data_IF_896507612729
#
_entry.id   IF_896507612729
#
_cell.length_a   1.000
_cell.length_b   1.000
_cell.length_c   1.000
_cell.angle_alpha   90.00
_cell.angle_beta   90.00
_cell.angle_gamma   90.00
#
_symmetry.space_group_name_H-M   'P 1'
#
loop_
_entity.id
_entity.type
_entity.pdbx_description
1 polymer ?
#
# COMPACT_ATOMS: atom_id res chain seq x y z
N UNK A 1 -35.24 -11.27 -21.43
CA UNK A 1 -34.31 -10.98 -21.47
C UNK A 1 -33.89 -9.77 -20.47
N UNK A 2 -33.21 -10.20 -18.91
CA UNK A 2 -32.97 -9.11 -17.85
C UNK A 2 -31.32 -9.16 -17.52
N UNK A 3 -30.81 -8.38 -17.80
CA UNK A 3 -28.95 -8.99 -17.92
C UNK A 3 -29.22 -7.98 -16.47
N UNK A 4 -29.53 -8.11 -15.00
CA UNK A 4 -29.46 -7.42 -14.13
C UNK A 4 -28.46 -8.83 -13.09
N UNK A 5 -27.14 -8.91 -13.07
CA UNK A 5 -26.47 -9.85 -12.54
C UNK A 5 -26.49 -9.01 -11.31
N UNK A 6 -27.00 -8.74 -10.17
CA UNK A 6 -26.98 -8.34 -8.82
C UNK A 6 -25.54 -8.21 -8.60
N UNK A 7 -25.08 -7.64 -7.99
CA UNK A 7 -23.51 -7.21 -7.76
C UNK A 7 -24.32 -7.60 -6.10
N UNK A 8 -22.94 -8.97 -5.50
CA UNK A 8 -23.17 -9.68 -4.70
C UNK A 8 -22.94 -7.95 -3.74
N UNK A 9 -23.95 -8.42 -2.69
CA UNK A 9 -23.71 -7.38 -1.59
C UNK A 9 -22.73 -7.94 -0.88
N UNK A 10 -21.67 -7.46 -0.99
CA UNK A 10 -20.41 -8.00 0.08
C UNK A 10 -20.49 -7.30 1.08
N UNK A 11 -20.57 -8.47 2.50
CA UNK A 11 -21.13 -8.22 3.77
C UNK A 11 -19.90 -7.64 4.68
N UNK A 12 -20.39 -6.64 4.85
CA UNK A 12 -19.97 -5.51 5.86
C UNK A 12 -19.05 -6.64 6.93
N UNK A 13 -19.77 -7.20 7.55
CA UNK A 13 -19.48 -7.71 8.91
C UNK A 13 -18.22 -9.00 8.17
N UNK A 14 -18.82 -9.65 7.43
CA UNK A 14 -17.61 -10.87 6.52
C UNK A 14 -16.05 -10.24 6.26
N UNK A 15 -16.31 -8.90 5.78
CA UNK A 15 -14.82 -8.17 6.26
C UNK A 15 -14.19 -7.97 6.62
N UNK A 16 -15.01 -7.54 8.40
CA UNK A 16 -14.40 -7.34 9.26
C UNK A 16 -13.86 -8.32 10.25
N UNK A 17 -14.52 -9.54 10.25
CA UNK A 17 -13.96 -10.37 10.82
C UNK A 17 -12.86 -11.65 9.77
N UNK A 18 -12.98 -11.28 8.76
CA UNK A 18 -11.52 -11.69 8.18
C UNK A 18 -10.39 -10.79 8.26
N UNK A 19 -10.45 -9.19 8.26
CA UNK A 19 -9.47 -8.19 9.15
C UNK A 19 -9.24 -8.60 10.41
N UNK A 20 -10.14 -8.90 10.69
CA UNK A 20 -9.47 -8.99 12.62
C UNK A 20 -8.59 -10.34 12.73
N UNK A 21 -8.83 -11.44 11.87
CA UNK A 21 -8.14 -12.55 12.11
C UNK A 21 -6.63 -12.33 11.11
N UNK A 22 -6.17 -11.40 10.62
CA UNK A 22 -4.65 -11.08 10.04
C UNK A 22 -3.74 -10.57 11.27
N UNK A 23 -3.01 -10.81 11.70
CA UNK A 23 -2.20 -10.94 12.68
C UNK A 23 -1.16 -9.15 12.19
N UNK A 24 -0.85 -8.14 12.65
CA UNK A 24 -0.09 -6.78 12.30
C UNK A 24 1.14 -7.89 12.20
N UNK A 25 1.69 -6.54 10.77
CA UNK A 25 3.30 -7.45 10.42
C UNK A 25 4.40 -6.49 11.06
N UNK A 26 4.86 -6.37 11.91
CA UNK A 26 6.43 -5.52 12.55
C UNK A 26 7.34 -5.80 11.73
N UNK A 27 8.16 -4.40 11.40
CA UNK A 27 8.99 -4.25 10.54
C UNK A 27 9.97 -3.39 11.51
N UNK A 28 11.53 -3.21 10.76
CA UNK A 28 12.10 -2.45 11.02
C UNK A 28 11.86 -0.81 10.76
N UNK A 29 10.86 -0.03 12.02
CA UNK A 29 10.84 1.47 11.20
C UNK A 29 8.96 1.68 10.77
N UNK A 30 8.85 0.31 10.83
CA UNK A 30 7.02 0.37 10.20
C UNK A 30 6.41 -1.10 11.29
N UNK A 31 4.50 -0.18 11.12
CA UNK A 31 3.71 -1.72 11.35
C UNK A 31 3.06 -1.88 10.26
N UNK A 32 2.33 -2.66 10.06
CA UNK A 32 1.17 -3.36 9.09
C UNK A 32 0.53 -3.98 9.71
N UNK A 33 -1.00 -2.96 9.01
CA UNK A 33 -2.26 -3.63 9.55
C UNK A 33 -3.05 -3.63 8.82
N UNK A 34 -3.89 -4.76 8.95
CA UNK A 34 -5.12 -4.66 8.08
C UNK A 34 -6.25 -4.10 8.13
N UNK A 35 -6.68 -3.20 7.69
CA UNK A 35 -8.01 -2.28 8.22
C UNK A 35 -9.12 -2.47 7.13
N UNK A 36 -10.00 -1.24 7.50
CA UNK A 36 -10.94 -1.26 6.06
C UNK A 36 -10.90 0.62 5.74
N UNK A 37 -11.03 1.29 4.67
CA UNK A 37 -11.45 2.30 4.06
C UNK A 37 -12.81 2.27 3.34
N UNK A 38 -13.60 3.19 3.74
CA UNK A 38 -14.19 4.19 2.63
C UNK A 38 -14.37 3.67 1.19
N UNK A 39 -15.13 3.00 0.72
CA UNK A 39 -14.79 3.15 -0.98
C UNK A 39 -16.15 3.24 -2.04
N UNK A 40 -15.96 3.75 -3.38
CA UNK A 40 -17.02 3.48 -4.00
C UNK A 40 -18.08 4.83 -4.03
N UNK A 41 -18.93 5.21 -4.80
CA UNK A 41 -19.80 6.62 -5.01
C UNK A 41 -20.72 6.39 -3.89
N UNK A 42 -20.54 7.51 -3.47
CA UNK A 42 -20.49 8.21 -1.69
C UNK A 42 -20.28 7.21 -0.80
N UNK A 43 -18.90 6.86 -0.56
CA UNK A 43 -18.20 5.76 0.42
C UNK A 43 -19.13 4.50 1.07
N UNK A 44 -20.25 4.47 0.37
CA UNK A 44 -20.99 3.38 0.65
C UNK A 44 -20.93 1.74 1.01
N UNK A 45 -19.54 1.36 0.28
CA UNK A 45 -18.96 0.02 0.12
C UNK A 45 -17.76 0.25 1.28
N UNK A 46 -17.17 -0.76 1.68
CA UNK A 46 -15.77 -0.90 2.16
C UNK A 46 -14.60 -1.41 1.30
N UNK A 47 -13.47 -1.48 1.04
CA UNK A 47 -12.29 -1.88 0.56
C UNK A 47 -11.31 -2.20 1.52
N UNK A 48 -10.95 -3.58 1.96
CA UNK A 48 -9.95 -4.28 2.45
C UNK A 48 -8.49 -3.37 1.86
N UNK A 49 -7.52 -3.33 3.01
CA UNK A 49 -6.39 -1.78 2.68
C UNK A 49 -5.51 -2.19 3.62
N UNK A 50 -4.48 -2.18 3.57
CA UNK A 50 -3.07 -2.33 4.21
C UNK A 50 -2.73 -1.07 4.52
N UNK A 51 -2.83 -0.66 5.39
CA UNK A 51 -2.48 0.55 6.43
C UNK A 51 -1.06 0.01 7.24
N UNK A 52 -0.02 0.73 6.72
CA UNK A 52 1.33 1.14 6.76
C UNK A 52 1.33 2.32 8.07
N UNK A 53 1.70 2.22 9.33
CA UNK A 53 2.29 3.44 10.08
C UNK A 53 3.80 3.40 10.51
N UNK A 54 4.04 4.26 10.21
CA UNK A 54 5.87 4.86 10.74
C UNK A 54 5.74 5.90 11.86
N UNK A 55 7.04 6.13 12.16
CA UNK A 55 7.44 7.32 12.91
C UNK A 55 6.64 8.57 12.63
N UNK A 56 6.60 9.23 11.34
CA UNK A 56 6.14 10.40 10.59
C UNK A 56 4.30 10.41 10.32
N UNK A 57 4.12 9.30 10.40
CA UNK A 57 2.55 9.12 10.07
C UNK A 57 2.17 7.98 9.80
N UNK A 58 0.83 7.74 8.94
CA UNK A 58 0.02 6.49 8.63
C UNK A 58 -0.33 6.63 7.34
N UNK A 59 -0.60 5.59 5.92
CA UNK A 59 -1.19 5.56 5.03
C UNK A 59 -1.84 4.22 4.88
N UNK A 60 -3.04 4.40 4.10
CA UNK A 60 -3.53 3.20 3.56
C UNK A 60 -3.79 2.63 2.39
N UNK A 61 -3.29 1.25 1.86
CA UNK A 61 -3.03 1.04 0.92
C UNK A 61 -4.01 0.29 0.13
N UNK A 62 -4.05 0.13 -1.09
CA UNK A 62 -5.62 -0.75 -1.72
C UNK A 62 -4.68 -1.82 -1.44
N UNK A 63 -5.63 -3.12 -1.08
CA UNK A 63 -4.94 -4.45 -1.11
C UNK A 63 -4.45 -4.90 -2.37
N UNK A 64 -5.69 -4.64 -3.20
CA UNK A 64 -4.87 -4.79 -4.81
C UNK A 64 -4.22 -4.22 -5.72
N UNK A 65 -4.22 -2.31 -5.35
CA UNK A 65 -2.84 -2.04 -5.88
C UNK A 65 -1.44 -2.66 -5.26
N UNK A 66 -1.61 -2.88 -4.19
CA UNK A 66 -0.34 -3.35 -3.20
C UNK A 66 -0.37 -3.87 -3.79
N UNK A 67 -0.87 -5.58 -3.75
CA UNK A 67 -0.89 -7.13 -4.90
C UNK A 67 0.17 -6.73 -6.39
N UNK A 68 -0.86 -6.30 -6.90
CA UNK A 68 -0.06 -5.36 -8.21
C UNK A 68 1.54 -4.54 -8.27
N UNK A 69 1.57 -4.03 -7.26
CA UNK A 69 3.13 -3.73 -7.31
C UNK A 69 3.87 -4.50 -6.84
N UNK A 70 3.76 -5.81 -5.71
CA UNK A 70 4.59 -6.84 -5.44
C UNK A 70 4.92 -8.12 -6.86
N UNK A 71 3.48 -8.04 -7.61
CA UNK A 71 3.70 -8.43 -8.69
C UNK A 71 3.94 -7.90 -9.56
N UNK A 72 4.58 -6.94 -9.33
CA UNK A 72 5.49 -5.97 -10.64
C UNK A 72 4.87 -5.47 -11.75
N UNK A 73 3.12 -5.79 -11.62
CA UNK A 73 2.56 -5.09 -12.71
C UNK A 73 2.45 -3.32 -12.40
N UNK A 74 2.21 -2.39 -11.19
CA UNK A 74 2.73 -1.23 -11.29
C UNK A 74 4.42 -1.08 -10.71
N UNK A 75 4.82 -0.25 -11.16
CA UNK A 75 6.31 0.63 -10.70
C UNK A 75 6.57 1.17 -9.16
N UNK A 76 4.75 1.55 -8.93
CA UNK A 76 4.18 2.45 -7.80
C UNK A 76 3.01 2.19 -7.48
N UNK A 77 2.76 1.85 -6.10
CA UNK A 77 1.47 1.66 -5.30
C UNK A 77 1.26 3.87 -4.07
N UNK A 78 0.16 3.45 -4.29
CA UNK A 78 -0.14 5.24 -4.12
C UNK A 78 -1.22 4.73 -2.65
N UNK A 79 -1.05 5.38 -1.43
CA UNK A 79 -2.46 5.42 -0.37
C UNK A 79 -2.97 6.16 -0.87
N UNK A 80 -4.46 5.48 -0.40
CA UNK A 80 -5.98 5.91 -0.70
C UNK A 80 -5.83 7.14 -0.31
N UNK A 81 -6.66 7.79 -0.95
CA UNK A 81 -7.23 9.28 -1.29
C UNK A 81 -7.82 8.93 0.49
N UNK A 82 -7.69 9.94 1.64
CA UNK A 82 -8.77 10.06 2.99
C UNK A 82 -7.00 8.94 4.04
N UNK A 83 -6.18 9.12 3.24
CA UNK A 83 -5.20 8.37 4.26
C UNK A 83 -4.98 9.80 5.34
N UNK A 84 -4.51 9.63 6.71
CA UNK A 84 -3.91 10.11 6.93
C UNK A 84 -2.44 11.17 6.67
N UNK A 85 -1.41 10.61 6.02
CA UNK A 85 -0.60 10.70 4.88
C UNK A 85 -0.23 10.37 3.74
N UNK A 86 -0.43 11.19 3.05
CA UNK A 86 0.12 10.58 1.66
C UNK A 86 1.06 10.35 1.18
N UNK A 87 1.63 8.73 0.88
CA UNK A 87 2.59 8.20 0.73
C UNK A 87 2.58 7.39 -0.62
N UNK A 88 3.82 7.10 -1.15
CA UNK A 88 4.32 6.18 -2.47
C UNK A 88 4.84 5.13 -2.30
N UNK A 89 4.59 4.09 -2.35
CA UNK A 89 5.87 3.04 -2.36
C UNK A 89 6.30 2.79 -3.80
N UNK A 90 7.54 2.60 -4.00
CA UNK A 90 8.49 3.00 -4.92
C UNK A 90 9.24 1.75 -5.13
N UNK A 91 9.47 0.91 -6.21
CA UNK A 91 10.59 0.05 -6.65
C UNK A 91 12.16 0.88 -6.92
N UNK A 92 12.82 0.79 -6.34
CA UNK A 92 14.34 1.66 -6.37
C UNK A 92 14.31 0.83 -8.01
N UNK A 93 14.22 0.67 -8.68
CA UNK A 93 14.60 0.11 -9.91
C UNK A 93 13.38 0.71 -11.11
N UNK A 94 12.40 0.68 -10.20
CA UNK A 94 11.07 0.73 -11.62
C UNK A 94 10.52 1.98 -11.29
N UNK A 95 10.99 3.79 -11.00
CA UNK A 95 10.50 4.72 -11.22
C UNK A 95 11.10 4.96 -12.44
N UNK A 96 10.39 5.86 -13.19
CA UNK A 96 10.55 6.91 -14.26
C UNK A 96 11.49 7.80 -14.02
N UNK A 97 12.74 7.94 -14.90
CA UNK A 97 13.58 8.94 -15.05
C UNK A 97 13.15 10.39 -15.04
N UNK A 98 13.77 10.88 -14.01
CA UNK A 98 13.14 12.24 -14.22
C UNK A 98 12.40 12.92 -13.36
N UNK A 99 11.18 12.09 -13.37
CA UNK A 99 10.06 12.31 -11.81
C UNK A 99 10.57 12.78 -10.69
N UNK A 100 9.83 13.03 -9.93
CA UNK A 100 9.73 13.70 -8.28
C UNK A 100 10.59 12.18 -7.75
N UNK A 101 9.88 10.56 -7.85
CA UNK A 101 10.38 9.83 -7.09
C UNK A 101 11.57 9.84 -7.45
N UNK A 102 12.34 9.92 -9.09
CA UNK A 102 13.70 10.00 -8.94
C UNK A 102 14.63 10.24 -8.78
N UNK A 103 14.32 11.73 -8.52
CA UNK A 103 15.08 12.47 -7.87
C UNK A 103 15.68 13.03 -6.35
N UNK A 104 14.11 12.14 -5.52
CA UNK A 104 14.58 11.63 -4.20
C UNK A 104 15.36 10.56 -4.14
N UNK A 105 15.40 9.19 -4.76
CA UNK A 105 15.78 8.12 -5.18
C UNK A 105 17.20 8.59 -5.63
N UNK A 106 17.69 9.29 -6.31
CA UNK A 106 19.38 9.58 -6.95
C UNK A 106 19.64 10.62 -5.52
N UNK A 107 18.95 11.29 -5.01
CA UNK A 107 19.47 12.11 -3.60
C UNK A 107 19.94 11.66 -2.40
N UNK A 108 19.75 9.81 -2.45
CA UNK A 108 20.40 8.86 -1.54
C UNK A 108 21.48 7.78 -2.29
N UNK A 109 22.18 7.94 -2.20
CA UNK A 109 23.77 7.33 -2.29
C UNK A 109 23.38 5.62 -1.90
N UNK A 110 23.88 4.58 -2.65
CA UNK A 110 23.89 3.32 -2.50
C UNK A 110 22.24 2.25 -2.14
N UNK A 111 21.29 3.18 -2.80
CA UNK A 111 19.69 2.16 -2.21
C UNK A 111 19.94 0.75 -3.07
N UNK A 112 19.71 -0.57 -2.60
CA UNK A 112 19.88 -1.53 -3.34
C UNK A 112 18.87 -1.45 -4.86
N UNK A 113 18.99 -2.07 -5.72
CA UNK A 113 18.20 -2.23 -6.73
C UNK A 113 17.10 -2.85 -7.01
N UNK A 114 16.86 -4.10 -5.67
CA UNK A 114 15.77 -5.20 -5.00
C UNK A 114 14.98 -4.71 -4.42
N UNK A 115 14.99 -2.76 -3.12
CA UNK A 115 14.50 -2.34 -2.34
C UNK A 115 13.43 -1.78 -3.10
N UNK A 116 12.33 -1.69 -2.07
CA UNK A 116 11.48 -0.49 -2.00
C UNK A 116 12.03 0.76 -1.42
N UNK A 117 11.18 1.80 -1.48
CA UNK A 117 11.13 2.73 -0.14
C UNK A 117 9.77 3.78 -0.71
N UNK A 118 9.20 3.61 1.27
CA UNK A 118 7.90 4.66 1.52
C UNK A 118 8.41 6.17 0.98
N UNK A 119 7.76 6.65 0.14
CA UNK A 119 8.20 7.90 -0.10
C UNK A 119 6.87 8.85 0.77
N UNK A 120 7.39 10.04 0.65
CA UNK A 120 6.38 11.02 1.34
C UNK A 120 6.17 12.41 0.75
N UNK A 121 5.30 12.81 0.45
CA UNK A 121 5.26 14.75 -0.09
C UNK A 121 6.29 15.93 1.15
N UNK A 122 7.17 16.11 1.07
CA UNK A 122 8.03 17.13 1.72
C UNK A 122 7.91 18.76 0.65
N UNK A 123 8.41 19.88 1.49
CA UNK A 123 8.41 20.77 0.58
C UNK A 123 8.73 21.44 -0.71
N UNK A 124 9.72 20.33 -0.95
CA UNK A 124 10.49 20.80 -2.02
C UNK A 124 10.55 19.24 -3.25
N UNK A 125 9.44 18.36 -2.43
CA UNK A 125 9.69 17.04 -2.99
C UNK A 125 8.84 15.80 -2.53
N UNK A 126 9.61 15.08 -2.54
CA UNK A 126 9.62 13.86 -2.09
C UNK A 126 10.34 13.65 -0.87
N UNK A 127 10.50 12.57 0.26
CA UNK A 127 11.56 12.18 0.74
C UNK A 127 11.04 10.64 1.45
N UNK A 128 12.34 10.02 1.20
CA UNK A 128 12.34 8.51 1.55
C UNK A 128 12.01 9.00 3.32
N UNK A 129 11.25 8.44 3.77
CA UNK A 129 10.69 7.39 5.05
C UNK A 129 11.01 6.25 5.56
N UNK A 130 10.93 5.35 4.62
CA UNK A 130 11.52 4.03 4.91
C UNK A 130 11.94 3.09 3.73
N UNK A 131 13.33 2.47 3.91
CA UNK A 131 13.69 1.54 3.50
C UNK A 131 13.11 0.26 3.36
N UNK A 132 12.53 -0.71 2.24
CA UNK A 132 12.36 -2.08 2.48
C UNK A 132 13.00 -2.92 1.66
N UNK A 133 13.73 -3.62 2.14
CA UNK A 133 14.72 -4.58 1.84
C UNK A 133 13.99 -5.95 1.09
N UNK A 134 14.77 -6.87 0.25
CA UNK A 134 14.16 -7.65 -0.22
C UNK A 134 13.35 -8.72 1.15
N UNK A 135 14.06 -9.30 2.32
CA UNK A 135 13.14 -10.06 3.04
C UNK A 135 12.17 -9.63 3.50
N UNK A 136 12.10 -7.92 3.66
CA UNK A 136 11.04 -7.57 3.81
C UNK A 136 9.86 -7.60 3.39
N UNK A 137 10.02 -7.12 1.98
CA UNK A 137 9.31 -7.02 1.02
C UNK A 137 8.66 -8.79 0.49
N UNK A 138 9.79 -9.78 0.72
CA UNK A 138 9.02 -11.31 0.87
C UNK A 138 7.81 -11.29 1.91
N UNK A 139 8.23 -10.79 2.89
CA UNK A 139 7.21 -10.94 4.12
C UNK A 139 6.07 -10.45 4.21
N UNK A 140 6.14 -8.89 3.72
CA UNK A 140 5.07 -8.01 3.39
C UNK A 140 4.34 -8.78 2.31
N UNK A 141 4.57 -9.46 1.31
CA UNK A 141 3.89 -10.05 0.11
C UNK A 141 3.49 -11.54 1.01
N UNK A 142 3.75 -11.71 1.60
CA UNK A 142 3.40 -13.06 2.16
C UNK A 142 2.14 -12.71 2.91
N UNK A 143 2.28 -11.75 3.97
CA UNK A 143 1.43 -11.31 4.60
C UNK A 143 0.07 -10.60 3.89
N UNK A 144 0.26 -10.06 2.74
CA UNK A 144 -0.86 -9.50 1.85
C UNK A 144 -1.54 -10.49 1.43
N UNK A 145 -1.30 -12.09 0.98
CA UNK A 145 -2.04 -12.74 1.03
C UNK A 145 -2.69 -13.44 2.16
N UNK A 146 -3.12 -13.41 3.01
CA UNK A 146 -3.62 -13.31 4.38
C UNK A 146 -4.78 -12.27 4.13
N UNK A 147 -4.46 -11.17 3.79
CA UNK A 147 -5.64 -10.36 3.41
C UNK A 147 -7.13 -10.96 3.02
N UNK A 148 -8.06 -10.53 3.11
CA UNK A 148 -9.51 -11.11 2.35
C UNK A 148 -9.51 -10.46 1.09
N UNK A 149 -10.42 -10.88 0.33
CA UNK A 149 -10.37 -10.88 -0.91
C UNK A 149 -11.98 -10.16 -1.18
N UNK A 150 -12.42 -8.65 -1.67
CA UNK A 150 -13.26 -8.25 -1.99
C UNK A 150 -14.02 -8.65 -3.06
#
# INVERSE_FOLDING_TARGET
MAWFGRKESVDPEKIQRGIALVPQLEGPGFVLRATSAPAGFKSRSLATVAEIRFELGAGWFHRDDLQRFFDRKNSIAESWNGSDTELFLCMVSGVAKGSMADKALSAQAGLPAGSAVLLRPANDGLEIVLLLDSAQLERISVWLQALPKI
#
